data_IF_374907005889
#
_entry.id   IF_374907005889
#
_cell.length_a   1.000
_cell.length_b   1.000
_cell.length_c   1.000
_cell.angle_alpha   90.00
_cell.angle_beta   90.00
_cell.angle_gamma   90.00
#
_symmetry.space_group_name_H-M   'P 1'
#
loop_
_entity.id
_entity.type
_entity.pdbx_description
1 polymer ?
#
# COMPACT_ATOMS: atom_id res chain seq x y z
N UNK A 1 -4.06 -17.42 1.08
CA UNK A 1 -4.84 -18.42 0.84
C UNK A 1 -5.90 -18.35 1.28
N UNK A 2 -7.84 -18.90 0.71
CA UNK A 2 -8.60 -18.97 1.02
C UNK A 2 -8.60 -20.43 1.65
N UNK A 3 -8.90 -20.80 2.73
CA UNK A 3 -9.30 -22.18 3.24
C UNK A 3 -10.74 -22.18 3.18
N UNK A 4 -11.52 -23.43 2.27
CA UNK A 4 -12.71 -23.46 1.98
C UNK A 4 -13.18 -24.09 2.91
N UNK A 5 -12.28 -25.24 4.14
CA UNK A 5 -12.69 -26.11 4.84
C UNK A 5 -13.20 -25.57 5.82
N UNK A 6 -11.63 -24.20 6.11
CA UNK A 6 -12.28 -23.34 7.68
C UNK A 6 -12.85 -22.26 7.11
N UNK A 7 -13.13 -22.05 6.03
CA UNK A 7 -13.61 -20.60 5.91
C UNK A 7 -12.93 -19.86 6.25
N UNK A 8 -11.67 -19.17 6.38
CA UNK A 8 -10.73 -18.29 6.54
C UNK A 8 -9.55 -18.65 6.12
N UNK A 9 -8.62 -17.52 6.19
CA UNK A 9 -7.93 -16.86 5.19
C UNK A 9 -6.94 -17.02 5.78
N UNK A 10 -5.76 -17.72 4.94
CA UNK A 10 -4.36 -17.90 6.07
C UNK A 10 -3.10 -17.47 5.62
N UNK A 11 -2.15 -17.99 5.89
CA UNK A 11 -0.80 -17.24 5.75
C UNK A 11 -0.47 -18.31 4.89
N UNK A 12 -0.13 -18.10 3.57
CA UNK A 12 0.98 -18.80 2.92
C UNK A 12 2.50 -19.22 3.11
N UNK A 13 2.68 -20.81 3.71
CA UNK A 13 3.85 -21.11 4.44
C UNK A 13 5.26 -20.53 3.53
N UNK A 14 6.33 -19.82 3.66
CA UNK A 14 7.23 -19.90 2.88
C UNK A 14 7.34 -18.93 1.61
N UNK A 15 6.16 -18.35 1.63
CA UNK A 15 6.36 -17.17 0.99
C UNK A 15 7.18 -15.97 1.74
N UNK A 16 8.03 -15.31 1.32
CA UNK A 16 8.61 -14.23 1.87
C UNK A 16 8.12 -12.86 1.60
N UNK A 17 7.67 -11.97 2.86
CA UNK A 17 7.04 -10.17 2.64
C UNK A 17 7.44 -9.91 1.45
N UNK A 18 6.14 -9.91 0.77
CA UNK A 18 6.59 -8.88 -0.71
C UNK A 18 6.63 -7.90 -0.86
N UNK A 19 7.92 -7.12 -0.87
CA UNK A 19 8.44 -6.04 -0.68
C UNK A 19 8.15 -5.25 -2.00
N UNK A 20 7.15 -4.33 -1.94
CA UNK A 20 6.67 -3.30 -3.62
C UNK A 20 8.21 -2.23 -3.36
N UNK A 21 8.20 -2.56 -4.93
CA UNK A 21 9.27 -0.94 -5.07
C UNK A 21 8.32 -0.30 -5.74
N UNK A 22 8.29 1.02 -5.75
CA UNK A 22 7.38 2.23 -6.54
C UNK A 22 7.14 1.88 -7.63
N UNK A 23 8.41 1.56 -8.18
CA UNK A 23 8.44 1.82 -10.05
C UNK A 23 7.58 0.30 -10.80
N UNK A 24 7.98 -0.70 -9.74
CA UNK A 24 7.69 -1.97 -10.86
C UNK A 24 6.65 -2.96 -10.23
N UNK A 25 5.52 -2.53 -9.73
CA UNK A 25 4.41 -3.36 -8.65
C UNK A 25 5.07 -4.43 -8.00
N UNK A 26 3.82 -5.25 -7.66
CA UNK A 26 4.05 -6.50 -7.08
C UNK A 26 4.15 -7.54 -8.21
N UNK A 27 5.40 -9.03 -7.93
CA UNK A 27 5.28 -9.86 -8.40
C UNK A 27 4.46 -10.76 -7.44
N UNK A 28 3.26 -11.42 -8.16
CA UNK A 28 2.81 -12.60 -7.70
C UNK A 28 4.15 -13.67 -7.89
N UNK A 29 3.77 -14.52 -6.35
CA UNK A 29 5.13 -15.89 -6.64
C UNK A 29 4.90 -16.81 -7.64
N UNK A 30 5.75 -17.34 -8.20
CA UNK A 30 5.35 -18.60 -8.77
C UNK A 30 4.97 -19.66 -7.88
N UNK A 31 4.72 -20.71 -8.72
CA UNK A 31 3.93 -21.84 -7.85
C UNK A 31 2.74 -21.76 -7.16
N UNK A 32 2.09 -20.96 -7.24
CA UNK A 32 0.69 -20.67 -6.67
C UNK A 32 -0.22 -21.74 -6.94
N UNK A 33 -0.76 -22.26 -6.24
CA UNK A 33 -1.72 -23.90 -6.73
C UNK A 33 -3.42 -22.92 -7.03
N UNK A 34 -4.20 -23.75 -7.85
CA UNK A 34 -5.62 -23.36 -8.04
C UNK A 34 -6.40 -22.82 -6.59
N UNK A 35 -7.11 -21.20 -6.35
CA UNK A 35 -7.38 -21.05 -5.77
C UNK A 35 -7.68 -19.50 -5.34
N UNK A 36 -8.43 -18.96 -4.32
CA UNK A 36 -8.27 -17.67 -4.13
C UNK A 36 -7.49 -16.91 -3.01
N UNK A 37 -6.43 -15.57 -3.41
CA UNK A 37 -5.64 -15.06 -2.56
C UNK A 37 -6.15 -13.94 -2.23
N UNK A 38 -5.52 -13.55 -1.09
CA UNK A 38 -5.21 -11.82 -0.90
C UNK A 38 -4.12 -11.22 -0.63
N UNK A 39 -3.96 -10.36 -0.98
CA UNK A 39 -2.25 -9.80 -0.59
C UNK A 39 -3.08 -8.40 0.80
N UNK A 40 -2.61 -8.06 1.68
CA UNK A 40 -2.82 -6.80 2.53
C UNK A 40 -1.03 -6.04 2.55
N UNK A 41 -1.62 -4.99 2.38
CA UNK A 41 -0.53 -3.74 2.43
C UNK A 41 -0.18 -3.36 3.67
N UNK A 42 1.04 -3.73 4.91
CA UNK A 42 1.28 -3.89 6.19
C UNK A 42 1.62 -2.30 6.63
N UNK A 43 2.74 -2.40 5.10
CA UNK A 43 3.46 -0.64 5.51
C UNK A 43 3.27 -0.02 3.92
N UNK A 44 3.26 1.42 3.89
CA UNK A 44 3.23 2.19 2.68
C UNK A 44 4.86 2.63 2.74
N UNK A 45 5.12 2.70 1.56
CA UNK A 45 6.40 3.74 1.41
C UNK A 45 6.12 5.45 1.93
N UNK A 46 7.50 5.88 1.79
CA UNK A 46 7.42 7.39 2.47
C UNK A 46 6.51 8.35 1.77
N UNK A 47 5.47 9.12 2.26
CA UNK A 47 4.54 10.33 1.54
C UNK A 47 3.26 9.35 0.71
N UNK A 48 2.93 7.78 1.22
CA UNK A 48 1.94 7.59 0.39
C UNK A 48 0.95 6.97 2.06
N UNK A 49 -0.19 6.35 1.51
CA UNK A 49 -1.31 5.83 2.46
C UNK A 49 -1.30 4.46 2.43
N UNK A 50 -1.15 3.78 3.93
CA UNK A 50 -1.48 2.15 3.10
C UNK A 50 -3.00 2.21 2.84
N UNK A 51 -3.05 1.13 2.00
CA UNK A 51 -4.68 0.80 1.49
C UNK A 51 -5.23 -0.02 2.34
N UNK A 52 -6.47 0.71 2.31
CA UNK A 52 -7.79 0.36 3.59
C UNK A 52 -7.59 -1.03 3.12
N UNK A 53 -8.14 -1.66 1.35
CA UNK A 53 -8.67 -2.41 1.00
C UNK A 53 -7.51 -3.42 0.95
N UNK A 54 -7.67 -4.93 1.20
CA UNK A 54 -6.80 -5.79 0.60
C UNK A 54 -7.50 -5.99 -1.14
N UNK A 55 -6.05 -6.71 -1.72
CA UNK A 55 -6.28 -6.92 -2.96
C UNK A 55 -6.30 -8.22 -3.00
N UNK A 56 -8.04 -8.84 -3.77
CA UNK A 56 -7.98 -9.91 -3.90
C UNK A 56 -7.66 -10.52 -5.15
N UNK A 57 -7.41 -11.55 -5.43
CA UNK A 57 -6.95 -12.16 -7.21
C UNK A 57 -7.69 -14.22 -6.83
N UNK A 58 -7.88 -14.56 -8.15
CA UNK A 58 -7.98 -15.64 -8.54
C UNK A 58 -7.15 -16.31 -9.28
N UNK A 59 -6.11 -17.17 -8.87
CA UNK A 59 -5.53 -18.33 -9.31
C UNK A 59 -6.33 -19.63 -10.07
N UNK A 60 -6.90 -19.73 -11.07
CA UNK A 60 -6.81 -20.81 -11.99
C UNK A 60 -5.79 -21.43 -13.20
N UNK A 61 -5.95 -22.55 -13.17
CA UNK A 61 -5.35 -23.63 -13.82
C UNK A 61 -5.96 -24.43 -14.88
N UNK A 62 -5.72 -24.10 -15.82
CA UNK A 62 -6.56 -24.69 -16.80
C UNK A 62 -5.24 -26.07 -17.40
N UNK A 63 -6.03 -27.09 -17.52
CA UNK A 63 -5.48 -28.97 -18.39
C UNK A 63 -6.03 -28.33 -19.76
N UNK A 64 -4.86 -27.73 -20.50
CA UNK A 64 -5.32 -28.35 -21.87
C UNK A 64 -5.64 -29.74 -22.39
N UNK A 65 -6.62 -29.63 -23.39
CA UNK A 65 -6.64 -31.08 -23.81
C UNK A 65 -5.78 -31.41 -24.69
N UNK A 66 -5.03 -32.19 -24.38
CA UNK A 66 -4.12 -32.59 -25.19
C UNK A 66 -3.11 -33.13 -24.67
N UNK A 67 -2.00 -33.63 -25.35
CA UNK A 67 -0.21 -33.57 -24.78
C UNK A 67 0.34 -33.01 -25.55
N UNK A 68 1.75 -32.64 -25.38
CA UNK A 68 2.56 -32.13 -26.33
C UNK A 68 3.09 -33.05 -27.00
N UNK A 69 4.19 -33.32 -27.62
CA UNK A 69 4.98 -34.11 -28.44
C UNK A 69 5.84 -35.05 -27.68
N UNK A 70 5.82 -34.90 -26.19
CA UNK A 70 6.54 -35.57 -25.03
C UNK A 70 5.63 -36.24 -24.63
N UNK A 71 3.87 -36.42 -24.66
CA UNK A 71 3.27 -37.20 -23.90
C UNK A 71 2.96 -36.11 -22.78
N UNK A 72 3.53 -35.71 -22.44
CA UNK A 72 3.02 -34.34 -21.32
C UNK A 72 1.88 -33.46 -21.39
N UNK A 73 1.09 -33.09 -20.38
CA UNK A 73 -0.05 -32.57 -20.47
C UNK A 73 0.30 -31.35 -20.58
N UNK A 74 -0.11 -30.13 -21.06
CA UNK A 74 -0.04 -28.75 -20.80
C UNK A 74 -0.88 -28.03 -19.72
N UNK A 75 -0.11 -27.89 -18.87
CA UNK A 75 -1.20 -26.79 -17.68
C UNK A 75 -0.59 -25.26 -17.78
N UNK A 76 -1.96 -25.07 -17.81
CA UNK A 76 -1.68 -22.79 -18.15
C UNK A 76 -2.16 -22.76 -16.88
N UNK A 77 -1.56 -21.47 -16.59
CA UNK A 77 -2.20 -20.70 -15.11
C UNK A 77 -2.53 -19.17 -16.12
N UNK A 78 -3.66 -19.21 -14.88
CA UNK A 78 -4.17 -17.76 -15.62
C UNK A 78 -4.41 -16.62 -13.68
N UNK A 79 -4.22 -15.72 -13.93
CA UNK A 79 -4.43 -15.34 -12.85
C UNK A 79 -5.56 -13.93 -13.05
N UNK A 80 -6.41 -13.52 -12.26
CA UNK A 80 -7.96 -12.96 -12.10
C UNK A 80 -7.80 -11.98 -11.26
N UNK A 81 -8.09 -10.98 -11.46
CA UNK A 81 -8.55 -9.98 -10.30
C UNK A 81 -10.02 -10.17 -9.77
N UNK A 82 -9.92 -10.37 -8.07
CA UNK A 82 -11.67 -11.08 -8.19
C UNK A 82 -11.92 -9.67 -6.87
N UNK A 83 -13.15 -10.05 -6.27
CA UNK A 83 -13.57 -9.51 -4.90
C UNK A 83 -13.03 -10.17 -3.67
N UNK A 84 -13.18 -9.85 -2.71
CA UNK A 84 -13.42 -11.27 -1.66
C UNK A 84 -14.30 -12.06 -1.17
N UNK A 85 -15.11 -12.63 -2.93
CA UNK A 85 -16.25 -13.14 -2.71
C UNK A 85 -16.14 -14.06 -4.00
N UNK A 86 -14.86 -14.07 -4.69
CA UNK A 86 -14.20 -14.73 -5.75
C UNK A 86 -14.49 -14.36 -7.27
N UNK A 87 -15.83 -13.34 -7.16
CA UNK A 87 -16.08 -12.49 -8.92
C UNK A 87 -14.83 -12.15 -9.15
N UNK A 88 -14.94 -12.44 -10.55
CA UNK A 88 -13.48 -11.69 -11.44
C UNK A 88 -14.47 -10.05 -10.90
N UNK A 89 -13.14 -8.71 -11.40
CA UNK A 89 -13.96 -7.44 -11.34
C UNK A 89 -12.78 -7.20 -12.18
N UNK A 90 -13.02 -6.10 -12.44
CA UNK A 90 -12.26 -5.08 -12.85
C UNK A 90 -12.29 -3.40 -12.36
N UNK A 91 -10.74 -2.91 -12.23
CA UNK A 91 -10.64 -2.15 -11.49
C UNK A 91 -9.70 -1.20 -11.85
N UNK A 92 -9.77 0.57 -11.98
CA UNK A 92 -8.44 1.26 -12.46
C UNK A 92 -7.77 1.52 -11.05
N UNK A 93 -7.73 0.95 -9.78
CA UNK A 93 -7.04 0.80 -9.09
C UNK A 93 -5.92 0.24 -8.83
N UNK A 94 -6.21 -1.43 -9.57
CA UNK A 94 -4.99 -2.56 -9.94
C UNK A 94 -4.79 -2.94 -11.41
N UNK A 95 -3.66 -2.85 -11.92
CA UNK A 95 -3.66 -3.46 -13.08
C UNK A 95 -2.82 -4.85 -13.14
N UNK A 96 -3.41 -5.62 -13.34
CA UNK A 96 -2.80 -7.12 -13.90
C UNK A 96 -1.95 -6.91 -15.30
N UNK A 97 -1.06 -7.55 -14.86
CA UNK A 97 0.05 -7.35 -16.29
C UNK A 97 0.98 -8.60 -16.12
N UNK A 98 0.98 -9.59 -17.42
CA UNK A 98 1.51 -10.40 -18.08
C UNK A 98 3.29 -10.13 -18.46
N UNK A 99 3.88 -10.77 -18.13
CA UNK A 99 5.17 -10.96 -18.73
C UNK A 99 5.39 -11.64 -19.56
N UNK A 100 5.70 -12.23 -20.71
CA UNK A 100 5.77 -12.79 -21.72
C UNK A 100 7.06 -13.53 -21.68
N UNK A 101 8.33 -13.74 -21.08
CA UNK A 101 9.43 -13.45 -20.91
C UNK A 101 9.90 -14.40 -19.91
N UNK A 102 9.09 -14.51 -18.72
CA UNK A 102 9.42 -14.87 -17.68
C UNK A 102 7.82 -15.23 -17.22
N UNK A 103 7.20 -15.68 -17.69
CA UNK A 103 5.50 -16.12 -17.13
C UNK A 103 5.51 -15.46 -16.19
N UNK A 104 5.76 -14.42 -15.12
CA UNK A 104 5.34 -13.43 -14.34
C UNK A 104 4.19 -12.99 -14.33
N UNK A 105 3.79 -13.00 -13.51
CA UNK A 105 2.09 -12.04 -13.27
C UNK A 105 2.34 -10.90 -12.18
N UNK A 106 2.20 -10.09 -12.83
CA UNK A 106 2.78 -7.79 -12.14
C UNK A 106 1.32 -7.52 -11.34
N UNK A 107 0.67 -7.07 -10.69
CA UNK A 107 0.23 -6.62 -10.06
C UNK A 107 1.06 -4.81 -9.92
N UNK A 108 0.70 -4.06 -10.54
CA UNK A 108 0.18 -2.47 -10.60
C UNK A 108 -0.58 -1.98 -9.76
N UNK A 109 -0.55 -1.26 -8.55
CA UNK A 109 -1.47 -0.83 -7.53
C UNK A 109 -1.04 0.58 -7.64
N UNK A 110 -2.39 1.07 -7.80
CA UNK A 110 -2.37 2.87 -7.45
C UNK A 110 -2.52 3.28 -5.98
N UNK A 111 -1.26 3.79 -5.31
CA UNK A 111 -1.49 3.92 -4.15
C UNK A 111 -1.68 5.27 -3.66
N UNK A 112 -2.12 5.75 -3.16
CA UNK A 112 -2.27 7.37 -2.53
C UNK A 112 -1.57 7.97 -2.27
N UNK A 113 -1.49 8.97 -2.96
CA UNK A 113 -0.29 10.26 -1.77
C UNK A 113 -0.99 10.33 -0.76
N UNK A 114 -0.17 10.85 0.68
CA UNK A 114 -0.53 10.69 1.47
C UNK A 114 -0.66 12.15 1.51
N UNK A 115 -1.42 13.09 1.93
CA UNK A 115 -1.07 14.81 2.63
C UNK A 115 0.08 14.77 3.23
N UNK A 116 0.98 14.92 3.07
CA UNK A 116 1.37 15.95 3.94
C UNK A 116 1.04 16.75 4.61
N UNK A 117 1.03 16.34 6.00
CA UNK A 117 0.60 17.56 7.20
C UNK A 117 1.32 18.82 6.83
N UNK A 118 0.65 20.06 6.72
CA UNK A 118 1.66 20.96 7.08
C UNK A 118 2.93 20.86 7.96
N UNK A 119 4.11 20.76 7.99
CA UNK A 119 5.02 21.01 8.90
C UNK A 119 4.80 22.13 9.76
N UNK A 120 3.91 21.94 10.68
CA UNK A 120 3.07 23.28 12.41
C UNK A 120 4.66 23.75 12.68
N UNK A 121 5.89 23.13 12.19
CA UNK A 121 6.93 23.51 13.41
C UNK A 121 8.48 24.39 11.96
N UNK A 122 7.64 24.47 10.80
CA UNK A 122 8.29 25.03 9.94
C UNK A 122 8.91 26.83 10.58
N UNK A 123 9.84 27.31 10.57
CA UNK A 123 10.79 28.70 10.06
C UNK A 123 10.09 29.82 10.72
N UNK A 124 8.30 29.56 9.92
CA UNK A 124 7.03 30.79 10.51
C UNK A 124 7.00 30.45 11.73
N UNK A 125 6.99 29.70 12.67
CA UNK A 125 6.57 29.69 14.47
C UNK A 125 7.08 30.58 14.82
N UNK A 126 8.89 30.40 14.20
CA UNK A 126 10.23 31.08 15.24
C UNK A 126 9.54 32.28 15.24
N UNK A 127 9.34 33.34 14.25
CA UNK A 127 8.65 34.98 14.24
C UNK A 127 7.83 35.13 15.03
N UNK A 128 6.64 34.36 15.02
CA UNK A 128 5.43 34.60 15.93
C UNK A 128 5.92 34.33 17.77
N UNK A 129 6.51 33.41 17.54
CA UNK A 129 7.67 33.02 18.94
C UNK A 129 8.32 34.44 19.59
N UNK A 130 8.97 34.85 18.29
CA UNK A 130 10.26 36.04 19.41
C UNK A 130 9.60 37.57 18.86
N UNK A 131 8.27 37.45 18.05
CA UNK A 131 7.11 38.84 18.10
C UNK A 131 6.76 38.37 19.09
N UNK A 132 6.17 37.92 19.76
CA UNK A 132 4.99 37.11 21.00
C UNK A 132 6.08 37.30 22.75
N UNK A 133 7.02 37.05 22.54
CA UNK A 133 8.04 37.39 23.43
C UNK A 133 8.50 38.93 23.36
N UNK A 134 9.05 39.11 22.53
CA UNK A 134 8.94 40.61 22.34
C UNK A 134 8.06 41.86 23.09
N UNK A 135 7.32 41.36 22.61
CA UNK A 135 5.62 42.26 23.11
C UNK A 135 5.61 42.16 24.44
N UNK A 136 5.40 40.80 25.22
CA UNK A 136 5.81 40.36 26.30
C UNK A 136 6.32 41.25 26.97
N UNK A 137 7.68 41.31 26.78
CA UNK A 137 8.87 42.14 27.57
C UNK A 137 8.64 43.81 27.50
N UNK A 138 8.38 43.65 26.41
CA UNK A 138 7.69 45.38 26.09
C UNK A 138 6.35 46.31 26.84
N UNK A 139 5.66 45.23 26.96
CA UNK A 139 4.41 45.73 28.30
C UNK A 139 5.01 45.40 29.69
N UNK A 140 5.50 44.11 29.70
CA UNK A 140 6.13 44.27 31.46
C UNK A 140 7.21 45.50 31.86
N UNK A 141 7.91 45.80 31.39
CA UNK A 141 8.94 47.23 30.92
C UNK A 141 7.86 48.55 31.30
N UNK A 142 7.23 48.58 30.36
CA UNK A 142 5.89 49.73 30.86
C UNK A 142 5.48 49.86 31.71
N UNK A 143 4.56 48.76 32.13
CA UNK A 143 3.75 48.66 33.23
C UNK A 143 4.82 48.80 34.78
N UNK A 144 6.03 47.99 34.34
CA UNK A 144 6.89 48.52 35.72
C UNK A 144 7.38 50.15 35.82
N UNK A 145 7.59 50.31 34.61
CA UNK A 145 8.29 52.00 34.59
C UNK A 145 6.55 52.93 35.23
N UNK A 146 5.44 52.74 34.70
CA UNK A 146 4.44 53.10 35.05
C UNK A 146 4.47 53.09 36.46
N UNK A 147 4.11 52.03 37.41
CA UNK A 147 4.34 51.52 38.73
C UNK A 147 5.53 52.90 39.48
N UNK A 148 6.67 52.57 38.82
CA UNK A 148 7.40 53.28 39.72
C UNK A 148 7.20 55.19 39.55
N UNK A 149 6.96 55.51 38.48
CA UNK A 149 6.08 57.08 38.21
C UNK A 149 5.02 57.32 39.39
N UNK A 150 4.33 56.42 39.42
CA UNK A 150 3.00 56.90 40.29
C UNK A 150 3.21 56.24 42.09
N UNK A 151 4.10 56.09 42.23
CA UNK A 151 4.07 55.42 43.44
C UNK A 151 5.56 56.42 43.89
#
# INVERSE_FOLDING_TARGET
RWNDTDNAWEAIDGVSKLTITSSNGVTIPTGLTDGRYRITETAAPDGYIVLDDAIYFKVEQAIAEGTDEQGARQVSYSIVLSDKDGNVISTDKVKLSTSDSDFSYRLQIANQAGTALPSTGGSGTLWYIVIGSLLMTLSFTYFMFKKCRNG
#
